data_IF_885672104171
#
_entry.id   IF_885672104171
#
_cell.length_a   1.000
_cell.length_b   1.000
_cell.length_c   1.000
_cell.angle_alpha   90.00
_cell.angle_beta   90.00
_cell.angle_gamma   90.00
#
_symmetry.space_group_name_H-M   'P 1'
#
loop_
_entity.id
_entity.type
_entity.pdbx_description
1 polymer ?
#
# COMPACT_ATOMS: atom_id res chain seq x y z
N UNK A 1 -1.36 17.44 45.01
CA UNK A 1 -1.69 16.28 44.44
C UNK A 1 -0.75 16.62 43.07
N UNK A 2 0.16 16.15 42.76
CA UNK A 2 1.12 16.43 41.57
C UNK A 2 0.91 15.09 40.60
N UNK A 3 -0.84 14.92 40.13
CA UNK A 3 -0.22 14.05 38.25
C UNK A 3 0.78 14.63 37.26
N UNK A 4 2.05 14.17 38.09
CA UNK A 4 3.60 14.01 37.28
C UNK A 4 3.02 13.33 36.16
N UNK A 5 2.57 13.74 34.97
CA UNK A 5 3.06 13.29 33.43
C UNK A 5 4.26 11.93 33.62
N UNK A 6 3.29 10.96 33.50
CA UNK A 6 4.00 9.06 32.65
C UNK A 6 4.38 9.99 31.39
N UNK A 7 4.80 10.73 30.83
CA UNK A 7 5.74 10.96 29.27
C UNK A 7 7.03 9.70 30.31
N UNK A 8 6.28 8.80 30.08
CA UNK A 8 7.57 7.72 29.68
C UNK A 8 7.91 7.93 28.26
N UNK A 9 8.31 8.49 27.42
CA UNK A 9 9.56 8.45 26.53
C UNK A 9 9.90 7.64 26.21
N UNK A 10 9.39 6.54 25.61
CA UNK A 10 9.80 5.37 25.05
C UNK A 10 10.75 6.20 23.49
N UNK A 11 11.37 6.61 23.54
CA UNK A 11 12.09 7.02 21.99
C UNK A 11 10.54 7.96 20.88
N UNK A 12 9.84 8.48 21.26
CA UNK A 12 8.41 8.95 20.44
C UNK A 12 8.30 8.59 18.80
N UNK A 13 8.65 6.67 19.01
CA UNK A 13 8.66 5.75 17.52
C UNK A 13 6.87 5.80 17.22
N UNK A 14 6.04 5.88 18.45
CA UNK A 14 4.89 5.93 17.73
C UNK A 14 3.59 5.90 19.25
N UNK A 15 2.46 6.26 18.53
CA UNK A 15 1.23 6.36 19.88
C UNK A 15 0.27 5.57 19.25
N UNK A 16 -0.52 5.04 20.36
CA UNK A 16 -1.82 4.51 20.35
C UNK A 16 -3.16 5.63 20.84
N UNK A 17 -3.81 5.74 19.55
CA UNK A 17 -4.96 6.16 19.83
C UNK A 17 -5.63 6.19 21.02
N UNK A 18 -6.05 7.22 21.52
CA UNK A 18 -6.69 7.34 23.09
C UNK A 18 -8.15 6.06 22.75
N UNK A 19 -8.87 6.09 22.11
CA UNK A 19 -9.92 5.34 21.67
C UNK A 19 -9.60 3.78 21.74
N UNK A 20 -8.06 3.81 20.96
CA UNK A 20 -7.68 2.10 20.99
C UNK A 20 -7.72 1.40 19.50
N UNK A 21 -8.32 2.65 18.57
CA UNK A 21 -8.46 2.35 17.28
C UNK A 21 -7.54 2.60 16.54
N UNK A 22 -6.21 3.22 16.71
CA UNK A 22 -4.90 3.21 16.15
C UNK A 22 -3.93 3.09 16.68
N UNK A 23 -3.05 2.73 15.66
CA UNK A 23 -1.18 3.33 16.58
C UNK A 23 -0.84 3.94 15.48
N UNK A 24 -0.45 5.43 15.46
CA UNK A 24 0.43 6.36 15.01
C UNK A 24 1.43 6.25 15.21
N UNK A 25 2.55 5.72 14.15
CA UNK A 25 3.95 5.68 14.12
C UNK A 25 4.81 7.15 12.77
N UNK A 26 5.88 7.49 14.01
CA UNK A 26 6.39 9.04 13.09
C UNK A 26 7.58 9.16 12.47
N UNK A 27 7.92 7.76 12.31
CA UNK A 27 9.00 7.63 11.50
C UNK A 27 9.05 6.65 10.07
N UNK A 28 9.41 6.61 9.12
CA UNK A 28 9.53 5.60 8.41
C UNK A 28 10.60 4.38 8.56
N UNK A 29 11.75 4.83 9.04
CA UNK A 29 12.52 3.64 9.41
C UNK A 29 12.50 2.85 10.60
N UNK A 30 10.95 2.13 10.78
CA UNK A 30 11.26 1.63 12.11
C UNK A 30 12.26 0.35 11.86
N UNK A 31 12.53 -0.33 12.78
CA UNK A 31 13.67 -1.37 12.87
C UNK A 31 13.21 -2.60 12.30
N UNK A 32 11.61 -2.58 11.79
CA UNK A 32 11.61 -3.63 11.06
C UNK A 32 10.05 -3.26 10.50
N UNK A 33 9.31 -3.58 9.18
CA UNK A 33 8.48 -3.21 9.14
C UNK A 33 7.38 -3.75 10.16
N UNK A 34 6.28 -2.49 10.35
CA UNK A 34 5.65 -2.58 11.31
C UNK A 34 3.67 -2.59 10.58
N UNK A 35 3.23 -4.04 10.51
CA UNK A 35 1.80 -4.09 9.48
C UNK A 35 1.05 -4.57 10.13
N UNK A 36 -0.37 -3.74 9.17
CA UNK A 36 -1.59 -2.79 9.51
C UNK A 36 -1.75 -4.36 8.48
N UNK A 37 -2.98 -5.39 8.86
CA UNK A 37 -3.94 -6.44 8.41
C UNK A 37 -5.44 -5.87 8.18
N UNK A 38 -5.87 -6.06 6.58
CA UNK A 38 -6.72 -5.58 6.10
C UNK A 38 -7.45 -6.71 5.73
N UNK A 39 -9.05 -6.74 5.59
CA UNK A 39 -9.37 -7.87 5.14
C UNK A 39 -10.95 -7.87 5.07
N UNK A 40 -11.83 -8.95 4.73
CA UNK A 40 -12.85 -9.01 4.25
C UNK A 40 -13.82 -10.38 4.21
N UNK A 41 -14.80 -10.41 4.16
CA UNK A 41 -15.59 -11.74 4.24
C UNK A 41 -15.57 -12.45 2.96
N UNK A 42 -15.11 -11.62 1.97
CA UNK A 42 -14.90 -12.65 0.75
C UNK A 42 -13.31 -12.88 0.45
N UNK A 43 -12.94 -12.74 1.35
CA UNK A 43 -11.29 -13.74 1.74
C UNK A 43 -10.31 -12.61 1.18
N UNK A 44 -10.63 -11.46 0.76
CA UNK A 44 -9.76 -10.75 0.20
C UNK A 44 -8.61 -10.14 1.38
N UNK A 45 -7.49 -10.33 1.16
CA UNK A 45 -6.85 -9.55 2.60
C UNK A 45 -5.18 -8.67 1.78
N UNK A 46 -5.22 -7.65 2.46
CA UNK A 46 -3.99 -7.00 1.92
C UNK A 46 -2.80 -6.50 3.36
N UNK A 47 -1.54 -6.77 3.30
CA UNK A 47 -0.67 -6.24 4.36
C UNK A 47 0.02 -4.95 4.55
N UNK A 48 -0.11 -3.89 4.82
CA UNK A 48 0.14 -2.92 4.76
C UNK A 48 0.97 -2.39 6.11
N UNK A 49 2.54 -2.02 5.56
CA UNK A 49 3.87 -1.78 6.43
C UNK A 49 3.46 0.14 6.64
N UNK A 50 4.14 0.41 7.40
CA UNK A 50 3.97 1.99 7.57
C UNK A 50 4.58 2.80 6.75
N UNK A 51 5.75 2.42 5.62
CA UNK A 51 5.58 2.77 4.15
C UNK A 51 5.06 2.65 2.92
N UNK A 52 3.65 1.98 3.55
CA UNK A 52 2.96 1.18 2.51
C UNK A 52 3.46 0.04 1.78
N UNK A 53 4.62 -0.88 2.08
CA UNK A 53 4.95 -2.06 1.68
C UNK A 53 4.37 -2.81 2.02
N UNK A 54 4.02 -3.64 1.48
CA UNK A 54 3.69 -5.07 1.39
C UNK A 54 2.95 -6.02 0.11
N UNK A 55 1.93 -6.67 0.84
CA UNK A 55 1.45 -8.09 0.34
C UNK A 55 -0.17 -7.92 -0.06
N UNK A 56 -0.94 -8.68 -0.84
CA UNK A 56 -1.89 -8.44 -1.09
C UNK A 56 -2.33 -9.84 -1.53
N UNK A 57 -3.03 -10.71 -1.21
CA UNK A 57 -3.26 -12.05 -1.79
C UNK A 57 -5.63 -12.35 -1.18
N UNK A 58 -5.66 -13.30 -2.07
CA UNK A 58 -6.97 -13.92 -1.92
C UNK A 58 -6.62 -15.27 -0.96
N UNK A 59 -7.47 -15.54 0.35
CA UNK A 59 -7.13 -16.68 1.06
C UNK A 59 -8.34 -18.03 0.71
N UNK A 60 -8.04 -18.99 -0.04
CA UNK A 60 -8.61 -20.33 -0.48
C UNK A 60 -9.01 -20.66 0.23
N UNK A 61 -10.17 -21.82 0.15
CA UNK A 61 -10.75 -22.73 1.09
C UNK A 61 -9.90 -23.41 1.63
N UNK A 62 -9.06 -23.60 0.92
CA UNK A 62 -8.03 -24.81 1.83
C UNK A 62 -6.53 -23.99 2.46
N UNK A 63 -7.17 -22.55 2.57
CA UNK A 63 -5.99 -21.95 3.55
C UNK A 63 -4.67 -21.80 2.44
N UNK A 64 -5.09 -21.58 1.23
CA UNK A 64 -3.62 -20.95 0.52
C UNK A 64 -3.68 -19.57 0.32
N UNK A 65 -2.44 -19.22 0.25
CA UNK A 65 -2.74 -17.63 0.08
C UNK A 65 -2.17 -16.89 -1.22
N UNK A 66 -3.11 -17.04 -2.23
CA UNK A 66 -3.48 -16.87 -3.54
C UNK A 66 -3.00 -15.14 -3.95
N UNK A 67 -1.71 -15.07 -3.83
CA UNK A 67 -0.76 -13.95 -3.84
C UNK A 67 -1.20 -12.99 -5.21
N UNK A 68 -1.64 -12.06 -5.10
CA UNK A 68 -1.39 -11.39 -6.25
C UNK A 68 -0.72 -10.44 -6.40
N UNK A 69 -0.08 -9.67 -5.25
CA UNK A 69 1.31 -9.31 -5.08
C UNK A 69 2.24 -9.61 -3.79
N UNK A 70 3.09 -10.08 -3.94
CA UNK A 70 3.86 -10.69 -2.79
C UNK A 70 5.17 -10.08 -2.13
N UNK A 71 6.07 -9.38 -2.76
CA UNK A 71 6.81 -8.39 -1.68
C UNK A 71 7.69 -7.18 -2.59
N UNK A 72 6.89 -7.30 -3.79
CA UNK A 72 7.53 -5.56 -4.64
C UNK A 72 6.35 -4.91 -4.80
N UNK A 73 6.88 -3.93 -5.36
CA UNK A 73 5.98 -2.59 -5.95
C UNK A 73 4.95 -2.38 -5.61
N UNK A 74 4.23 -2.01 -4.93
CA UNK A 74 2.22 -1.27 -4.68
C UNK A 74 2.47 -0.29 -4.40
N UNK A 75 2.93 1.01 -5.01
CA UNK A 75 3.11 2.65 -5.14
C UNK A 75 2.97 3.72 -5.63
N UNK A 76 2.83 4.78 -4.82
CA UNK A 76 2.20 5.54 -5.52
C UNK A 76 3.62 6.77 -5.79
N UNK A 77 4.39 7.17 -6.66
CA UNK A 77 4.96 7.81 -7.01
C UNK A 77 4.71 9.38 -7.56
N UNK A 78 5.39 10.22 -6.66
CA UNK A 78 4.89 11.70 -6.90
C UNK A 78 6.19 12.45 -7.55
N UNK A 79 5.97 13.15 -8.92
CA UNK A 79 7.07 14.18 -9.00
C UNK A 79 6.48 15.51 -9.00
N UNK A 80 7.66 16.60 -8.50
CA UNK A 80 7.47 17.96 -8.82
C UNK A 80 7.91 18.17 -10.21
N UNK A 81 7.26 18.88 -11.16
CA UNK A 81 7.86 18.31 -13.04
C UNK A 81 8.68 19.73 -13.13
N UNK A 82 8.52 21.00 -11.93
CA UNK A 82 9.82 22.27 -12.17
C UNK A 82 10.86 21.29 -11.93
N UNK A 83 11.43 20.41 -11.15
CA UNK A 83 12.84 20.66 -10.67
C UNK A 83 13.02 18.77 -10.59
N UNK A 84 11.98 18.28 -11.45
CA UNK A 84 12.18 16.39 -11.34
C UNK A 84 12.35 15.46 -10.43
N UNK A 85 12.15 16.31 -9.03
CA UNK A 85 12.45 15.99 -7.63
C UNK A 85 11.20 14.81 -7.51
N UNK A 86 11.84 13.57 -7.60
CA UNK A 86 10.82 12.59 -6.59
C UNK A 86 10.69 12.03 -5.38
N UNK A 87 9.06 11.51 -4.64
CA UNK A 87 9.22 11.13 -3.98
C UNK A 87 8.15 10.19 -3.63
N UNK A 88 8.09 9.82 -2.43
CA UNK A 88 6.75 8.71 -2.25
C UNK A 88 6.02 9.51 -0.97
N UNK A 89 4.83 9.40 -0.69
CA UNK A 89 4.02 9.87 0.39
C UNK A 89 4.83 9.31 1.88
N UNK A 90 4.54 7.86 1.54
CA UNK A 90 5.37 6.89 2.67
C UNK A 90 7.06 6.82 3.26
N UNK A 91 7.60 7.84 1.91
CA UNK A 91 9.37 7.96 1.76
C UNK A 91 9.73 6.63 1.01
N UNK A 92 9.61 5.44 1.56
CA UNK A 92 9.59 4.44 0.67
C UNK A 92 8.94 4.62 -0.79
N UNK A 93 9.27 4.01 -1.44
CA UNK A 93 10.80 3.48 -2.06
C UNK A 93 12.03 3.93 -2.59
N UNK A 94 11.33 4.96 -2.46
CA UNK A 94 12.94 6.32 -3.45
C UNK A 94 13.67 6.57 -2.11
N UNK A 95 13.06 6.96 -0.70
CA UNK A 95 13.68 7.06 0.15
C UNK A 95 14.18 8.50 0.31
N UNK A 96 13.12 8.97 -0.59
CA UNK A 96 13.64 10.52 -0.63
C UNK A 96 12.96 11.27 0.69
N UNK A 97 14.01 12.44 1.51
CA UNK A 97 13.46 12.86 2.64
C UNK A 97 11.83 13.62 2.64
N UNK A 98 11.12 13.35 3.67
CA UNK A 98 9.81 14.40 3.48
C UNK A 98 9.67 14.28 5.20
N UNK A 99 9.46 15.60 4.56
CA UNK A 99 8.55 16.33 6.69
C UNK A 99 7.47 15.98 7.25
N UNK A 100 7.08 16.34 8.47
CA UNK A 100 5.90 15.79 8.75
C UNK A 100 5.35 14.38 8.80
N UNK A 101 6.02 13.24 8.47
CA UNK A 101 5.64 12.22 7.98
C UNK A 101 4.89 11.34 9.78
N UNK A 102 3.84 10.73 9.36
CA UNK A 102 3.36 9.90 10.01
C UNK A 102 1.93 8.91 9.03
N UNK A 103 2.47 7.89 9.89
CA UNK A 103 1.32 6.67 9.30
C UNK A 103 0.61 6.12 11.02
N UNK A 104 -1.05 6.37 10.32
CA UNK A 104 -1.78 5.49 11.29
C UNK A 104 -2.39 4.78 10.68
N UNK A 105 -1.79 3.15 11.44
CA UNK A 105 -2.64 2.20 11.38
C UNK A 105 -3.90 1.61 12.21
N UNK A 106 -4.89 1.67 11.53
CA UNK A 106 -6.20 1.70 12.00
C UNK A 106 -6.76 0.69 12.13
N UNK A 107 -8.18 0.15 12.63
CA UNK A 107 -9.14 -0.86 12.38
C UNK A 107 -9.66 -0.45 11.02
N UNK A 108 -9.19 -1.86 10.05
CA UNK A 108 -9.94 -1.43 8.74
C UNK A 108 -9.22 -0.72 7.41
N UNK A 109 -8.57 -0.21 7.89
CA UNK A 109 -7.58 1.00 6.87
C UNK A 109 -6.10 1.48 7.67
N UNK A 110 -5.05 1.56 6.99
CA UNK A 110 -3.79 2.53 6.76
C UNK A 110 -3.95 3.75 6.37
N UNK A 111 -3.53 4.80 7.48
CA UNK A 111 -3.39 6.35 6.38
C UNK A 111 -1.69 6.55 6.27
N UNK A 112 -1.04 6.59 5.75
CA UNK A 112 0.14 7.40 5.71
C UNK A 112 0.00 9.15 4.82
N UNK A 113 0.77 9.79 5.87
CA UNK A 113 0.84 11.36 5.84
C UNK A 113 2.54 11.84 5.44
N UNK A 114 2.49 12.81 4.88
CA UNK A 114 3.79 13.16 5.21
C UNK A 114 3.42 14.69 4.10
N UNK A 115 4.65 15.52 4.09
CA UNK A 115 5.22 17.36 3.44
C UNK A 115 6.29 16.75 2.98
N UNK A 116 6.38 17.50 1.74
CA UNK A 116 7.68 17.65 0.93
C UNK A 116 6.99 18.65 -0.30
N UNK A 117 8.39 19.70 -0.17
CA UNK A 117 8.40 21.15 -1.21
C UNK A 117 7.01 21.82 -0.97
N UNK A 118 6.11 21.87 0.49
CA UNK A 118 4.95 22.50 0.24
C UNK A 118 4.45 21.84 -0.17
N UNK A 119 4.13 20.23 -0.43
CA UNK A 119 3.09 19.96 -0.96
C UNK A 119 3.11 18.52 0.11
N UNK A 120 1.93 18.82 0.86
CA UNK A 120 1.09 17.93 1.94
C UNK A 120 0.31 16.98 0.96
N UNK A 121 0.45 15.25 1.32
CA UNK A 121 0.45 14.42 0.87
C UNK A 121 -0.43 13.70 2.01
N UNK A 122 -1.61 13.09 1.48
CA UNK A 122 -2.28 11.64 2.41
C UNK A 122 -2.50 10.45 1.52
N UNK A 123 -2.00 9.40 1.86
CA UNK A 123 -2.27 7.88 1.17
C UNK A 123 -3.30 6.97 2.10
N UNK A 124 -4.95 7.16 1.86
CA UNK A 124 -5.26 5.87 2.62
C UNK A 124 -5.14 5.12 1.64
N UNK A 125 -5.26 3.52 2.55
CA UNK A 125 -5.29 2.19 1.76
C UNK A 125 -6.31 1.55 2.79
N UNK A 126 -7.36 0.66 1.89
CA UNK A 126 -8.32 -0.13 2.65
C UNK A 126 -9.03 -0.94 2.11
N UNK A 127 -9.08 -2.29 2.50
CA UNK A 127 -9.95 -3.29 1.83
C UNK A 127 -11.18 -2.87 1.81
N UNK A 128 -11.96 -2.92 0.70
CA UNK A 128 -14.03 -2.68 1.22
C UNK A 128 -14.24 -3.67 2.25
N UNK A 129 -15.61 -3.72 2.36
CA UNK A 129 -16.44 -4.93 3.50
C UNK A 129 -17.00 -6.10 2.08
N UNK A 130 -16.96 -5.77 1.03
CA UNK A 130 -16.83 -6.61 -0.34
C UNK A 130 -16.08 -6.70 -1.51
N UNK A 131 -15.98 -7.68 -2.13
CA UNK A 131 -15.32 -7.49 -3.25
C UNK A 131 -13.51 -7.82 -2.86
N UNK A 132 -12.71 -8.19 -4.19
CA UNK A 132 -11.70 -8.92 -4.26
C UNK A 132 -10.49 -7.56 -4.60
N UNK A 133 -10.31 -6.68 -4.05
CA UNK A 133 -9.26 -5.33 -4.67
C UNK A 133 -8.97 -4.09 -3.06
N UNK A 134 -7.79 -3.56 -3.07
CA UNK A 134 -8.17 -2.50 -1.57
C UNK A 134 -8.41 -1.31 -2.95
N UNK A 135 -8.74 -0.27 -2.28
CA UNK A 135 -8.69 1.37 -2.39
C UNK A 135 -7.87 2.17 -1.67
N UNK A 136 -7.37 3.06 -3.17
CA UNK A 136 -6.59 4.07 -2.64
C UNK A 136 -6.90 5.12 -2.59
N UNK A 137 -7.20 5.89 -1.61
CA UNK A 137 -7.28 7.54 -1.75
C UNK A 137 -6.38 8.37 -1.57
N UNK A 138 -5.58 9.39 -2.60
CA UNK A 138 -5.10 10.25 -2.37
C UNK A 138 -5.48 11.64 -2.64
N UNK A 139 -4.45 11.97 -1.48
CA UNK A 139 -4.99 13.70 -1.61
C UNK A 139 -4.11 14.34 -1.41
N UNK A 140 -3.56 15.45 -2.24
CA UNK A 140 -2.56 16.36 -2.59
C UNK A 140 -2.94 17.66 -1.90
N UNK A 141 -2.34 18.52 -1.12
CA UNK A 141 -2.42 19.89 -1.13
C UNK A 141 -1.75 20.83 -1.05
N UNK A 142 -1.40 21.75 -2.09
CA UNK A 142 -0.14 22.80 -1.93
C UNK A 142 -0.25 23.90 -1.43
N UNK A 143 0.78 23.70 -0.33
CA UNK A 143 1.07 24.66 0.98
C UNK A 143 1.88 25.59 0.48
N UNK A 144 2.42 25.68 -1.04
CA UNK A 144 3.50 26.94 -0.99
C UNK A 144 2.83 27.79 -1.58
N UNK A 145 3.30 29.15 -1.98
CA UNK A 145 2.82 30.41 -2.25
C UNK A 145 2.41 30.44 -3.77
N UNK A 146 3.62 29.39 -4.71
CA UNK A 146 3.33 28.95 -6.00
C UNK A 146 2.67 28.33 -6.30
N UNK A 147 2.23 28.41 -7.60
CA UNK A 147 1.49 27.32 -8.59
C UNK A 147 2.30 25.92 -8.41
N UNK A 148 2.01 24.54 -8.07
CA UNK A 148 2.89 22.88 -8.27
C UNK A 148 2.07 22.50 -9.91
N UNK A 149 2.84 22.26 -10.46
CA UNK A 149 2.74 20.80 -11.31
C UNK A 149 3.31 19.67 -10.75
N UNK A 150 2.41 18.81 -11.04
CA UNK A 150 2.63 17.75 -10.09
C UNK A 150 2.23 16.53 -11.18
N UNK A 151 3.26 15.46 -11.35
CA UNK A 151 2.76 14.11 -12.08
C UNK A 151 2.76 13.06 -11.22
N UNK A 152 1.96 12.22 -10.95
CA UNK A 152 1.83 10.99 -10.07
C UNK A 152 1.46 10.33 -11.27
N UNK A 153 2.30 8.57 -10.66
CA UNK A 153 2.19 7.67 -10.81
C UNK A 153 2.65 6.05 -10.23
N UNK A 154 1.31 5.53 -10.37
CA UNK A 154 1.05 3.75 -9.69
C UNK A 154 1.94 3.18 -10.06
N UNK A 155 2.36 2.25 -9.55
CA UNK A 155 2.91 1.03 -9.50
C UNK A 155 2.49 0.25 -8.64
N UNK A 156 2.34 -1.32 -9.36
CA UNK A 156 2.06 -2.87 -9.03
C UNK A 156 2.46 -3.42 -9.45
N UNK A 157 3.26 -4.41 -8.37
CA UNK A 157 4.10 -6.09 -9.12
C UNK A 157 2.93 -6.78 -9.14
N UNK A 158 2.59 -7.79 -9.93
CA UNK A 158 1.87 -8.44 -10.25
C UNK A 158 2.45 -10.13 -9.96
N UNK A 159 1.75 -10.75 -9.08
CA UNK A 159 2.57 -11.71 -8.71
C UNK A 159 1.92 -13.21 -9.24
N UNK A 160 0.41 -13.34 -9.02
CA UNK A 160 -0.52 -13.97 -9.31
C UNK A 160 -0.08 -15.71 -9.36
N UNK A 161 0.37 -15.86 -7.76
CA UNK A 161 0.93 -17.22 -7.89
C UNK A 161 0.60 -17.92 -5.68
N UNK A 162 1.42 -18.33 -5.65
CA UNK A 162 1.02 -18.53 -3.84
C UNK A 162 -0.12 -20.17 -3.75
N UNK A 163 -0.18 -21.02 -4.51
CA UNK A 163 -0.38 -22.32 -4.60
C UNK A 163 0.67 -23.19 -4.98
N UNK A 164 0.60 -24.26 -4.89
CA UNK A 164 1.51 -26.09 -5.07
C UNK A 164 1.63 -25.96 -6.43
N UNK A 165 2.63 -26.37 -6.90
CA UNK A 165 2.78 -27.07 -8.04
C UNK A 165 4.24 -27.59 -8.44
N UNK A 166 4.17 -28.62 -9.26
CA UNK A 166 6.00 -28.86 -9.69
C UNK A 166 6.43 -27.90 -10.17
N UNK A 167 7.90 -28.39 -9.39
CA UNK A 167 8.70 -26.85 -10.09
C UNK A 167 9.20 -26.41 -11.17
N UNK A 168 8.96 -27.24 -12.04
CA UNK A 168 9.55 -27.30 -13.50
C UNK A 168 8.34 -26.35 -14.22
N UNK A 169 7.12 -26.26 -13.80
CA UNK A 169 6.51 -25.51 -14.06
C UNK A 169 6.83 -23.69 -13.59
N UNK A 170 7.46 -23.07 -13.00
CA UNK A 170 7.93 -22.68 -12.37
C UNK A 170 8.10 -21.20 -13.84
N UNK A 171 8.78 -22.05 -15.03
CA UNK A 171 9.15 -20.76 -15.89
C UNK A 171 7.98 -21.06 -17.19
N UNK A 172 6.45 -21.56 -17.22
CA UNK A 172 5.72 -21.57 -17.28
C UNK A 172 4.27 -20.79 -16.78
N UNK A 173 5.17 -19.29 -16.60
CA UNK A 173 4.02 -18.21 -16.09
C UNK A 173 3.39 -17.57 -17.45
N UNK A 174 2.05 -18.24 -17.55
CA UNK A 174 0.91 -17.77 -18.47
C UNK A 174 0.46 -16.72 -18.11
N UNK A 175 1.45 -15.40 -18.36
CA UNK A 175 0.73 -13.83 -17.66
C UNK A 175 0.58 -13.18 -18.32
N UNK A 176 -0.24 -11.88 -18.71
CA UNK A 176 -0.91 -11.60 -20.33
C UNK A 176 -0.96 -10.07 -19.20
N UNK A 177 -0.09 -8.96 -19.71
CA UNK A 177 -0.94 -7.26 -18.94
C UNK A 177 -0.83 -6.71 -19.94
N UNK A 178 -2.41 -5.74 -20.29
CA UNK A 178 -2.62 -5.04 -20.85
C UNK A 178 -3.58 -3.82 -20.22
N UNK A 179 -3.08 -2.54 -21.08
CA UNK A 179 -4.07 -1.63 -20.64
C UNK A 179 -5.09 -1.74 -21.30
N UNK A 180 -6.32 -1.93 -20.41
CA UNK A 180 -7.75 -1.48 -20.96
C UNK A 180 -8.28 -0.18 -20.44
N UNK A 181 -8.49 0.13 -21.46
CA UNK A 181 -9.24 1.68 -22.02
C UNK A 181 -10.81 1.72 -21.20
N UNK A 182 -11.25 1.21 -21.15
CA UNK A 182 -12.73 0.76 -20.05
C UNK A 182 -12.47 0.99 -18.42
N UNK A 183 -11.40 0.14 -18.27
CA UNK A 183 -10.90 0.60 -16.82
C UNK A 183 -10.07 1.57 -16.57
N UNK A 184 -9.95 2.41 -17.63
CA UNK A 184 -8.72 3.03 -17.59
C UNK A 184 -7.28 3.12 -16.61
N UNK A 185 -6.95 1.65 -17.11
CA UNK A 185 -6.18 0.67 -16.06
C UNK A 185 -5.72 -0.20 -16.62
N UNK A 186 -4.22 -0.66 -15.86
CA UNK A 186 -3.91 -1.73 -16.11
C UNK A 186 -4.46 -3.17 -15.68
N UNK A 187 -4.71 -4.19 -16.64
CA UNK A 187 -5.19 -5.43 -16.18
C UNK A 187 -4.17 -6.59 -16.30
N UNK A 188 -3.95 -7.65 -15.65
CA UNK A 188 -2.97 -8.85 -15.52
C UNK A 188 -3.79 -9.96 -15.14
N UNK A 189 -3.97 -10.60 -16.14
CA UNK A 189 -3.97 -11.84 -16.38
C UNK A 189 -3.55 -13.28 -16.14
N UNK A 190 -3.76 -14.20 -15.52
CA UNK A 190 -2.44 -15.30 -15.69
C UNK A 190 -3.39 -16.47 -15.75
N UNK A 191 -3.48 -17.12 -17.17
CA UNK A 191 -3.59 -18.57 -17.29
C UNK A 191 -3.12 -19.53 -16.60
N UNK A 192 -2.38 -19.81 -15.04
CA UNK A 192 -1.93 -20.56 -15.13
C UNK A 192 -2.18 -22.55 -14.62
N UNK A 193 -2.08 -22.98 -15.44
CA UNK A 193 -2.58 -24.73 -15.34
C UNK A 193 -3.16 -25.10 -14.10
N UNK A 194 -1.74 -25.07 -13.13
CA UNK A 194 -2.77 -25.14 -11.44
C UNK A 194 -3.23 -24.25 -10.79
N UNK A 195 -3.32 -23.44 -11.39
CA UNK A 195 -4.57 -22.65 -10.53
C UNK A 195 -5.45 -22.92 -9.50
N UNK A 196 -5.62 -23.28 -8.26
CA UNK A 196 -7.20 -23.54 -8.19
C UNK A 196 -8.55 -23.28 -7.81
N UNK A 197 -8.23 -21.78 -8.30
CA UNK A 197 -9.91 -20.95 -9.18
C UNK A 197 -9.53 -19.80 -9.89
N UNK A 198 -10.24 -18.76 -10.28
CA UNK A 198 -10.37 -18.24 -11.51
C UNK A 198 -9.87 -17.07 -11.38
N UNK A 199 -9.42 -16.49 -9.96
CA UNK A 199 -9.01 -15.40 -9.15
C UNK A 199 -7.62 -14.54 -9.45
N UNK A 200 -6.96 -15.79 -10.58
CA UNK A 200 -5.74 -14.95 -10.93
C UNK A 200 -5.52 -13.97 -11.95
N UNK A 201 -6.08 -12.74 -11.19
CA UNK A 201 -6.08 -11.61 -12.20
C UNK A 201 -6.06 -10.36 -11.53
N UNK A 202 -4.90 -9.30 -11.71
CA UNK A 202 -5.16 -8.49 -11.11
C UNK A 202 -5.23 -7.03 -12.04
N UNK A 203 -5.18 -6.19 -11.51
CA UNK A 203 -6.03 -4.88 -11.79
C UNK A 203 -5.39 -3.45 -10.96
N UNK A 204 -4.86 -2.48 -11.64
CA UNK A 204 -4.56 -1.34 -10.99
C UNK A 204 -5.30 -0.03 -12.08
N UNK A 205 -6.57 0.60 -11.15
CA UNK A 205 -7.47 1.64 -12.43
C UNK A 205 -7.37 2.58 -11.33
N UNK A 206 -7.53 4.00 -11.83
CA UNK A 206 -7.98 4.75 -11.88
C UNK A 206 -9.23 5.42 -12.08
N UNK A 207 -10.39 5.85 -11.23
CA UNK A 207 -11.60 6.64 -11.50
C UNK A 207 -11.41 7.86 -11.80
#
# INVERSE_FOLDING_TARGET
MNSELKKSAQNGLYEFAPDGNGCRIYHAETPRYWYNYLWNEDRYCAQISQVGHGRSYYLSEKADMCMINRDDARYVYLRDDADGTCWNIGKGPLNTEVEDYCCTHSIGHTQICSRKNGIEGSWRIFVPKKGFHEVWTLKLRNTAEQEKRLSMFSAVSFYLEGFSYPRYYEMYRCMKTEFKRELNGIYCDSAHPFAPHELYHGFLASS
#
